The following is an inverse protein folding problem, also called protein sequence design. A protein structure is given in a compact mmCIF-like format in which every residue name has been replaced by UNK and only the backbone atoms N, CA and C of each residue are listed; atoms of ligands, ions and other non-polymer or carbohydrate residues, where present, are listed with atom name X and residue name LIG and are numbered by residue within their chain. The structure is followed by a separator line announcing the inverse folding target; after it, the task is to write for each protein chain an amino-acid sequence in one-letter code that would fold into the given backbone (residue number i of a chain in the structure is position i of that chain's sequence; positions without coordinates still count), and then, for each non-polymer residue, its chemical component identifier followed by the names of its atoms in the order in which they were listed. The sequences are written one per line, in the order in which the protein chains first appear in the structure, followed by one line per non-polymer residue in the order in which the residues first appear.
data_IF_260270480859
#
_entry.id   IF_260270480859
#
_cell.length_a   1.000
_cell.length_b   1.000
_cell.length_c   1.000
_cell.angle_alpha   90.00
_cell.angle_beta   90.00
_cell.angle_gamma   90.00
#
_symmetry.space_group_name_H-M   'P 1'
#
loop_
_entity.id
_entity.type
_entity.pdbx_description
1 polymer ?
#
# COMPACT_ATOMS: atom_id res chain seq x y z
N UNK A 1 -45.07 26.11 -20.79
CA UNK A 1 -44.09 25.88 -21.96
C UNK A 1 -42.45 25.42 -21.51
N UNK A 2 -41.80 26.23 -20.71
CA UNK A 2 -40.68 26.07 -20.51
C UNK A 2 -40.21 25.29 -19.98
N UNK A 3 -40.98 24.44 -18.36
CA UNK A 3 -40.65 22.90 -18.28
C UNK A 3 -40.37 21.89 -19.47
N UNK A 4 -41.71 22.06 -19.95
CA UNK A 4 -42.02 21.28 -21.28
C UNK A 4 -40.58 20.74 -22.08
N UNK A 5 -39.69 21.91 -22.24
CA UNK A 5 -39.19 21.97 -23.17
C UNK A 5 -37.84 21.32 -22.43
N UNK A 6 -37.64 21.81 -21.02
CA UNK A 6 -36.67 21.41 -20.72
C UNK A 6 -36.27 19.90 -19.98
N UNK A 7 -37.92 19.31 -19.84
CA UNK A 7 -38.03 18.03 -19.74
C UNK A 7 -37.66 16.51 -20.70
N UNK A 8 -38.28 17.58 -21.86
CA UNK A 8 -38.14 16.80 -23.51
C UNK A 8 -36.47 17.00 -23.25
N UNK A 9 -35.97 17.89 -23.48
CA UNK A 9 -34.30 18.15 -23.79
C UNK A 9 -33.57 17.18 -22.64
N UNK A 10 -33.94 17.31 -21.79
CA UNK A 10 -32.97 16.66 -20.50
C UNK A 10 -32.81 15.05 -20.73
N UNK A 11 -33.95 14.40 -21.59
CA UNK A 11 -34.00 13.28 -21.85
C UNK A 11 -32.94 12.82 -22.53
N UNK A 12 -32.64 13.77 -23.62
CA UNK A 12 -31.50 13.69 -24.72
C UNK A 12 -29.84 13.94 -24.32
N UNK A 13 -29.93 14.55 -22.86
CA UNK A 13 -28.67 14.24 -22.58
C UNK A 13 -28.24 12.87 -21.90
N UNK A 14 -26.78 13.31 -22.46
CA UNK A 14 -25.89 11.96 -22.03
C UNK A 14 -24.84 12.37 -21.31
N UNK A 15 -23.94 11.54 -20.30
CA UNK A 15 -23.12 12.14 -19.54
C UNK A 15 -21.87 11.14 -19.44
N UNK A 16 -20.44 11.37 -19.36
CA UNK A 16 -19.52 10.66 -19.32
C UNK A 16 -18.65 11.04 -18.38
N UNK A 17 -17.98 10.19 -17.88
CA UNK A 17 -16.87 10.63 -17.01
C UNK A 17 -15.66 9.05 -16.85
N UNK A 18 -14.25 10.25 -17.11
CA UNK A 18 -13.49 9.67 -17.68
C UNK A 18 -12.23 10.33 -16.56
N UNK A 19 -11.42 9.28 -16.04
CA UNK A 19 -9.99 9.36 -15.10
C UNK A 19 -8.83 8.88 -15.92
N UNK A 20 -7.79 9.83 -15.43
CA UNK A 20 -6.64 9.78 -15.88
C UNK A 20 -5.57 10.17 -14.90
N UNK A 21 -4.84 9.25 -14.03
CA UNK A 21 -4.72 7.81 -14.72
C UNK A 21 -5.87 7.08 -14.18
N UNK A 22 -5.91 5.69 -13.99
CA UNK A 22 -6.77 4.90 -14.09
C UNK A 22 -6.86 4.21 -12.76
N UNK A 23 -5.59 4.12 -12.26
CA UNK A 23 -4.50 3.65 -10.69
C UNK A 23 -3.99 4.50 -10.60
N UNK A 24 -4.65 5.50 -9.60
CA UNK A 24 -3.43 6.65 -8.80
C UNK A 24 -3.05 6.24 -8.08
N UNK A 25 -1.85 6.58 -7.24
CA UNK A 25 -1.04 6.67 -6.14
C UNK A 25 -2.12 8.40 -5.54
N UNK A 26 -1.46 7.82 -3.91
CA UNK A 26 -1.78 8.99 -2.77
C UNK A 26 -1.33 9.80 -2.94
N UNK A 27 -1.62 11.46 -3.51
CA UNK A 27 -0.92 12.56 -3.53
C UNK A 27 -0.84 13.14 -4.73
N UNK A 28 -1.01 11.95 -6.00
CA UNK A 28 -0.53 12.29 -7.17
C UNK A 28 -1.91 13.43 -8.21
N UNK A 29 -1.64 14.08 -8.98
CA UNK A 29 -2.74 15.08 -9.70
C UNK A 29 -3.76 13.82 -10.12
N UNK A 30 -4.73 13.73 -10.44
CA UNK A 30 -6.10 13.01 -10.85
C UNK A 30 -6.95 14.01 -11.59
N UNK A 31 -6.81 13.60 -13.15
CA UNK A 31 -7.73 14.73 -13.97
C UNK A 31 -8.88 13.67 -14.08
N UNK A 32 -10.16 14.34 -13.44
CA UNK A 32 -11.17 13.52 -14.18
C UNK A 32 -11.86 14.92 -15.24
N UNK A 33 -12.04 14.19 -16.31
CA UNK A 33 -12.83 14.50 -17.45
C UNK A 33 -14.57 13.99 -17.56
N UNK A 34 -15.02 15.27 -17.39
CA UNK A 34 -16.50 15.25 -16.96
C UNK A 34 -17.41 15.31 -19.04
N UNK A 35 -17.86 14.84 -19.53
CA UNK A 35 -18.32 15.41 -20.76
C UNK A 35 -19.66 14.79 -21.04
N UNK A 36 -20.69 16.39 -21.22
CA UNK A 36 -21.94 16.05 -21.51
C UNK A 36 -22.49 16.47 -22.84
N UNK A 37 -23.20 16.04 -23.39
CA UNK A 37 -23.60 15.99 -24.88
C UNK A 37 -25.46 15.97 -24.49
N UNK A 38 -25.36 16.78 -25.34
CA UNK A 38 -27.00 17.61 -25.79
C UNK A 38 -27.21 17.08 -27.35
N UNK A 39 -28.11 15.56 -27.00
CA UNK A 39 -28.31 15.02 -28.78
C UNK A 39 -30.12 15.50 -29.11
N UNK A 40 -30.20 16.81 -28.47
CA UNK A 40 -31.61 17.24 -28.67
C UNK A 40 -31.26 18.36 -30.01
N UNK A 41 -31.88 18.93 -30.29
CA UNK A 41 -32.60 20.04 -31.04
C UNK A 41 -32.49 21.34 -31.15
N UNK A 42 -32.68 21.22 -29.59
CA UNK A 42 -33.20 22.23 -28.68
C UNK A 42 -31.56 23.20 -28.01
N UNK A 43 -31.35 24.07 -28.22
CA UNK A 43 -30.26 25.06 -27.81
C UNK A 43 -30.64 25.78 -26.24
N UNK A 44 -29.78 25.88 -26.02
CA UNK A 44 -29.75 26.55 -24.41
C UNK A 44 -29.59 26.05 -23.12
N UNK A 45 -29.67 24.89 -22.81
CA UNK A 45 -29.57 24.92 -21.38
C UNK A 45 -28.52 24.32 -21.08
N UNK A 46 -28.37 24.85 -19.71
CA UNK A 46 -27.65 25.55 -18.69
C UNK A 46 -27.94 24.06 -18.02
N UNK A 47 -26.31 23.45 -18.00
CA UNK A 47 -26.46 21.94 -17.07
C UNK A 47 -25.33 21.78 -15.80
N UNK A 48 -25.38 21.39 -14.82
CA UNK A 48 -24.58 21.59 -14.22
C UNK A 48 -24.76 20.13 -13.28
N UNK A 49 -23.62 19.60 -12.32
CA UNK A 49 -23.36 18.47 -12.43
C UNK A 49 -22.74 18.49 -10.68
N UNK A 50 -23.78 18.02 -9.95
CA UNK A 50 -23.51 18.34 -8.36
C UNK A 50 -22.51 17.38 -7.82
N UNK A 51 -21.84 17.42 -7.40
CA UNK A 51 -20.89 16.48 -6.47
C UNK A 51 -20.48 15.49 -7.16
N UNK A 52 -20.34 15.37 -8.38
CA UNK A 52 -19.43 14.85 -9.57
C UNK A 52 -18.30 14.19 -8.65
N UNK A 53 -17.28 14.57 -8.33
CA UNK A 53 -16.32 14.47 -7.71
C UNK A 53 -16.07 13.13 -6.28
N UNK A 54 -17.53 13.31 -6.11
CA UNK A 54 -17.57 12.39 -4.51
C UNK A 54 -16.74 13.08 -3.59
N UNK A 55 -16.10 12.04 -2.69
CA UNK A 55 -15.21 12.21 -1.78
C UNK A 55 -13.51 12.58 -2.68
N UNK A 56 -13.52 12.37 -3.45
CA UNK A 56 -12.10 13.16 -4.31
C UNK A 56 -12.13 14.78 -4.06
N UNK A 57 -13.08 15.06 -4.61
CA UNK A 57 -13.23 16.51 -4.68
C UNK A 57 -13.57 17.36 -3.73
N UNK A 58 -13.63 18.74 -3.71
CA UNK A 58 -13.73 19.83 -2.55
C UNK A 58 -15.26 19.38 -2.27
N UNK A 59 -15.65 19.54 -0.93
CA UNK A 59 -16.88 18.96 -0.58
C UNK A 59 -17.68 20.28 -1.25
N UNK A 60 -19.12 19.71 -2.08
CA UNK A 60 -20.18 20.08 -2.82
C UNK A 60 -19.01 20.80 -3.79
N UNK A 61 -18.29 20.48 -4.25
CA UNK A 61 -17.39 20.75 -5.84
C UNK A 61 -18.78 20.24 -7.15
N UNK A 62 -19.30 21.04 -7.75
CA UNK A 62 -20.40 21.16 -9.08
C UNK A 62 -19.31 21.65 -10.24
N UNK A 63 -19.89 20.65 -11.12
CA UNK A 63 -19.10 20.80 -12.15
C UNK A 63 -20.09 21.81 -13.50
N UNK A 64 -20.39 23.12 -13.89
CA UNK A 64 -20.94 23.54 -14.34
C UNK A 64 -20.96 23.92 -16.01
N UNK A 65 -22.17 23.43 -16.86
CA UNK A 65 -22.10 23.73 -18.41
C UNK A 65 -22.73 25.12 -19.00
N UNK A 66 -22.22 26.34 -18.66
CA UNK A 66 -23.34 27.40 -19.03
C UNK A 66 -24.43 27.28 -20.14
N UNK A 67 -23.54 26.70 -21.14
CA UNK A 67 -24.68 26.92 -22.49
C UNK A 67 -24.35 25.80 -23.12
N UNK A 68 -25.39 24.63 -23.27
CA UNK A 68 -25.27 23.60 -24.03
C UNK A 68 -25.68 23.69 -25.39
N UNK A 69 -25.29 23.91 -26.36
CA UNK A 69 -25.98 24.25 -27.67
C UNK A 69 -26.67 22.71 -28.42
N UNK A 70 -27.66 23.18 -29.14
CA UNK A 70 -27.97 21.58 -30.25
C UNK A 70 -26.90 20.81 -30.51
N UNK A 71 -27.27 19.39 -30.80
CA UNK A 71 -26.14 18.72 -30.85
C UNK A 71 -24.85 18.86 -30.77
N UNK A 72 -24.61 19.96 -29.26
CA UNK A 72 -23.39 19.96 -28.70
C UNK A 72 -23.04 19.39 -27.75
N UNK A 73 -21.35 18.75 -27.44
CA UNK A 73 -20.78 18.33 -26.79
C UNK A 73 -19.61 19.41 -26.40
N UNK A 74 -19.75 19.27 -24.41
CA UNK A 74 -18.86 19.97 -23.98
C UNK A 74 -17.79 19.08 -22.62
N UNK A 75 -16.81 19.45 -22.77
CA UNK A 75 -16.22 19.19 -21.56
C UNK A 75 -15.55 19.95 -20.55
N UNK A 76 -15.90 19.12 -19.51
CA UNK A 76 -14.84 20.00 -17.79
C UNK A 76 -13.92 18.89 -17.00
N UNK A 77 -12.86 19.66 -16.69
CA UNK A 77 -12.12 18.89 -15.79
C UNK A 77 -11.91 19.17 -14.89
N UNK A 78 -12.13 18.44 -13.58
CA UNK A 78 -11.42 18.80 -12.60
C UNK A 78 -10.21 17.95 -11.95
N UNK A 79 -9.52 18.48 -11.40
CA UNK A 79 -8.33 18.34 -11.11
C UNK A 79 -7.96 17.47 -9.32
N UNK A 80 -8.62 16.81 -8.62
CA UNK A 80 -8.90 16.64 -7.52
C UNK A 80 -7.32 15.76 -7.00
N UNK A 81 -6.83 16.10 -6.09
CA UNK A 81 -5.45 15.35 -5.40
C UNK A 81 -5.48 14.75 -4.48
N UNK A 82 -6.36 12.63 -4.62
CA UNK A 82 -6.77 12.21 -3.63
C UNK A 82 -5.46 11.63 -2.70
N UNK A 83 -5.83 12.58 -1.24
CA UNK A 83 -4.76 12.38 -0.46
C UNK A 83 -4.71 10.88 1.00
N UNK A 84 -5.68 10.35 0.28
CA UNK A 84 -5.85 9.16 1.35
C UNK A 84 -6.26 8.15 0.43
N UNK A 85 -5.28 6.83 0.71
CA UNK A 85 -5.00 5.48 -0.10
C UNK A 85 -6.61 4.72 0.13
N UNK A 86 -7.28 4.24 -0.40
CA UNK A 86 -8.34 2.97 -0.24
C UNK A 86 -9.38 3.25 -1.71
N UNK A 87 -10.42 2.57 -1.79
CA UNK A 87 -11.74 2.56 -2.15
C UNK A 87 -12.18 3.80 -2.01
N UNK A 88 -12.28 4.59 -3.38
CA UNK A 88 -13.23 5.88 -3.24
C UNK A 88 -14.62 5.72 -3.52
N UNK A 89 -15.91 6.53 -3.17
CA UNK A 89 -16.95 5.97 -4.09
C UNK A 89 -17.38 7.50 -4.66
N UNK A 90 -17.37 7.35 -5.92
CA UNK A 90 -17.28 8.63 -7.23
C UNK A 90 -19.16 8.18 -7.19
N UNK A 91 -20.31 9.23 -6.54
CA UNK A 91 -21.43 8.60 -6.75
C UNK A 91 -22.17 9.01 -8.98
N UNK A 92 -23.39 8.20 -8.41
CA UNK A 92 -23.71 8.10 -9.90
C UNK A 92 -23.74 9.89 -10.82
N UNK A 93 -23.40 10.61 -11.61
CA UNK A 93 -24.08 11.70 -12.38
C UNK A 93 -24.96 11.62 -12.16
N UNK A 94 -25.43 12.73 -11.52
CA UNK A 94 -27.15 13.92 -11.58
C UNK A 94 -26.40 15.06 -12.29
N UNK A 95 -27.44 15.07 -13.02
CA UNK A 95 -27.35 16.58 -14.06
C UNK A 95 -28.66 17.24 -13.73
N UNK A 96 -28.29 18.71 -13.15
CA UNK A 96 -29.27 19.59 -12.95
C UNK A 96 -29.60 20.67 -14.24
N UNK A 97 -30.26 20.18 -15.15
CA UNK A 97 -30.47 21.28 -16.96
C UNK A 97 -31.59 22.25 -16.37
N UNK A 98 -31.37 23.33 -16.82
CA UNK A 98 -31.95 24.49 -16.33
C UNK A 98 -32.51 25.47 -18.06
N UNK A 99 -33.36 26.23 -17.88
CA UNK A 99 -33.50 26.86 -18.94
C UNK A 99 -32.46 28.21 -19.12
N UNK A 100 -32.36 29.01 -19.97
CA UNK A 100 -31.81 30.19 -20.00
C UNK A 100 -32.29 31.43 -18.87
N UNK A 101 -33.60 31.68 -18.61
CA UNK A 101 -34.18 32.17 -17.78
C UNK A 101 -34.25 31.31 -16.47
N UNK A 102 -33.97 30.36 -16.29
CA UNK A 102 -34.11 29.66 -14.86
C UNK A 102 -35.89 29.75 -14.25
N UNK A 103 -36.23 29.81 -15.19
CA UNK A 103 -37.76 29.34 -14.72
C UNK A 103 -37.92 27.86 -14.81
N UNK A 104 -37.45 27.07 -15.30
CA UNK A 104 -37.85 25.64 -15.27
C UNK A 104 -36.20 24.63 -14.99
N UNK A 105 -36.66 23.51 -13.73
CA UNK A 105 -35.32 22.89 -13.60
C UNK A 105 -35.44 21.74 -13.80
N UNK A 106 -35.13 20.50 -13.89
CA UNK A 106 -34.89 19.40 -14.05
C UNK A 106 -33.59 18.38 -13.76
N UNK A 107 -33.82 17.67 -12.91
CA UNK A 107 -32.91 16.56 -12.15
C UNK A 107 -33.12 15.15 -12.75
N UNK A 108 -31.88 15.04 -13.54
CA UNK A 108 -31.80 13.02 -14.25
C UNK A 108 -30.14 12.44 -14.23
N UNK A 109 -30.56 11.48 -13.56
CA UNK A 109 -29.71 10.44 -13.46
C UNK A 109 -29.16 10.27 -15.12
N UNK A 110 -27.32 10.76 -15.22
CA UNK A 110 -27.21 10.68 -16.65
C UNK A 110 -25.55 9.51 -16.52
N UNK A 111 -25.31 9.38 -15.51
CA UNK A 111 -24.10 7.94 -15.53
C UNK A 111 -24.33 6.93 -14.02
N UNK A 112 -23.49 5.86 -14.06
CA UNK A 112 -23.50 5.25 -12.79
C UNK A 112 -22.66 5.69 -11.80
N UNK A 113 -22.54 4.97 -10.89
CA UNK A 113 -21.21 5.19 -9.68
C UNK A 113 -20.24 4.37 -10.25
N UNK A 114 -19.18 4.86 -9.35
CA UNK A 114 -17.84 4.28 -10.10
C UNK A 114 -16.68 4.39 -8.76
N UNK A 115 -16.23 3.13 -8.36
CA UNK A 115 -15.21 3.04 -7.48
C UNK A 115 -14.28 3.28 -8.00
N UNK A 116 -13.27 4.16 -7.50
CA UNK A 116 -11.83 3.94 -7.34
C UNK A 116 -11.16 3.55 -6.16
N UNK A 117 -9.88 3.24 -6.78
CA UNK A 117 -9.08 2.37 -5.71
C UNK A 117 -7.70 3.31 -5.76
N UNK A 118 -7.63 4.00 -5.03
CA UNK A 118 -6.13 5.03 -4.49
C UNK A 118 -4.98 4.54 -3.89
N UNK A 119 -3.98 3.81 -4.47
CA UNK A 119 -2.81 3.01 -4.43
C UNK A 119 -2.02 3.98 -3.41
N UNK A 120 -1.41 3.03 -2.14
CA UNK A 120 -0.11 3.58 -1.29
C UNK A 120 1.38 4.11 -2.67
N UNK A 121 1.48 5.09 -2.15
CA UNK A 121 3.09 5.55 -2.61
C UNK A 121 3.70 4.79 -2.76
N UNK A 122 5.20 3.48 -3.08
CA UNK A 122 5.97 3.36 -2.93
C UNK A 122 7.11 3.59 -3.15
N UNK A 123 8.11 3.73 -1.88
CA UNK A 123 9.53 4.05 -2.52
C UNK A 123 10.20 2.89 -3.15
N UNK A 124 10.81 3.29 -4.56
CA UNK A 124 11.33 2.66 -5.41
C UNK A 124 12.80 1.95 -4.92
N UNK A 125 13.14 0.71 -4.12
CA UNK A 125 14.23 0.23 -3.38
C UNK A 125 14.99 -0.28 -4.85
N UNK A 126 16.34 0.37 -4.78
CA UNK A 126 17.31 -0.26 -5.42
C UNK A 126 18.18 -1.66 -4.66
N UNK A 127 18.30 -1.47 -2.77
CA UNK A 127 19.21 -2.03 -2.68
C UNK A 127 17.92 -1.92 -0.70
N UNK A 128 17.98 -3.12 0.19
CA UNK A 128 16.85 -2.86 1.33
C UNK A 128 18.21 -3.02 2.33
N UNK A 129 18.61 -2.32 3.15
CA UNK A 129 19.14 -2.69 4.53
C UNK A 129 18.69 -3.89 5.24
N UNK A 130 17.93 -4.38 5.58
CA UNK A 130 17.21 -5.26 6.16
C UNK A 130 17.37 -6.47 5.61
N UNK A 131 18.07 -6.61 4.22
CA UNK A 131 18.51 -7.74 3.58
C UNK A 131 19.80 -7.44 2.82
N UNK A 132 20.39 -6.73 3.41
CA UNK A 132 22.28 -6.29 3.29
C UNK A 132 22.70 -7.59 3.46
N UNK A 133 22.90 -8.22 4.06
CA UNK A 133 23.46 -9.46 4.35
C UNK A 133 23.18 -10.66 3.50
N UNK A 134 22.05 -10.81 2.84
CA UNK A 134 21.60 -11.69 1.70
C UNK A 134 21.81 -10.94 0.50
N UNK A 135 22.65 -10.03 0.46
CA UNK A 135 23.27 -9.83 -1.39
C UNK A 135 21.97 -9.31 -2.00
N UNK A 136 20.84 -9.28 -1.58
CA UNK A 136 19.65 -8.60 -2.71
C UNK A 136 20.05 -7.62 -3.26
N UNK A 137 19.52 -7.67 -4.37
CA UNK A 137 19.54 -6.35 -5.03
C UNK A 137 18.30 -6.18 -6.09
N UNK A 138 17.71 -5.60 -6.36
CA UNK A 138 16.66 -5.34 -7.67
C UNK A 138 17.34 -5.55 -9.18
N UNK A 139 16.36 -6.24 -9.89
CA UNK A 139 16.87 -6.01 -10.84
C UNK A 139 18.12 -7.60 -11.76
N UNK A 140 19.02 -7.92 -10.63
CA UNK A 140 19.70 -9.25 -11.11
C UNK A 140 18.83 -10.76 -11.37
N UNK A 141 17.51 -10.22 -11.30
CA UNK A 141 16.98 -11.57 -11.17
C UNK A 141 17.81 -12.96 -10.42
N UNK A 142 17.26 -14.31 -10.16
CA UNK A 142 17.75 -15.39 -9.15
C UNK A 142 19.34 -15.10 -10.21
N UNK A 143 19.62 -14.68 -10.96
CA UNK A 143 21.16 -14.66 -11.62
C UNK A 143 22.36 -14.24 -10.28
N UNK A 144 21.52 -13.17 -9.23
CA UNK A 144 22.61 -11.86 -8.52
C UNK A 144 22.63 -13.27 -6.99
N UNK A 145 21.99 -13.70 -6.60
CA UNK A 145 22.13 -14.39 -5.39
C UNK A 145 22.49 -15.73 -5.71
N UNK A 146 23.59 -16.38 -6.30
CA UNK A 146 24.16 -17.53 -6.71
C UNK A 146 25.39 -17.30 -5.96
N UNK A 147 25.99 -17.19 -4.72
CA UNK A 147 27.43 -17.29 -4.06
C UNK A 147 27.09 -18.00 -2.35
N UNK A 148 26.14 -18.91 -2.24
CA UNK A 148 26.32 -19.77 -1.24
C UNK A 148 25.61 -20.93 -0.67
N UNK A 149 26.28 -21.88 -1.47
CA UNK A 149 25.41 -22.99 -0.78
C UNK A 149 24.06 -23.42 -1.31
N UNK A 150 24.13 -23.46 -2.78
CA UNK A 150 22.98 -24.51 -3.40
C UNK A 150 23.37 -25.89 -2.65
N UNK A 151 22.74 -26.40 -2.07
CA UNK A 151 22.73 -27.85 -1.70
C UNK A 151 21.58 -28.59 -2.61
N UNK A 152 22.63 -29.39 -2.83
CA UNK A 152 22.00 -30.60 -3.79
C UNK A 152 20.65 -31.28 -3.21
N UNK A 153 19.82 -31.67 -3.26
CA UNK A 153 18.88 -31.73 -3.15
C UNK A 153 18.42 -33.29 -3.78
N UNK A 154 18.82 -33.54 -4.75
CA UNK A 154 18.05 -34.42 -5.74
C UNK A 154 18.28 -34.65 -7.08
N UNK A 155 17.79 -35.54 -7.48
CA UNK A 155 17.61 -36.02 -9.33
C UNK A 155 16.09 -36.17 -9.63
N UNK A 156 15.75 -35.77 -10.50
CA UNK A 156 14.60 -36.38 -11.15
C UNK A 156 14.15 -36.00 -12.23
N UNK A 157 13.30 -36.71 -13.03
CA UNK A 157 13.06 -36.38 -14.34
C UNK A 157 12.78 -34.80 -15.36
N UNK A 158 12.96 -34.53 -16.18
CA UNK A 158 13.38 -33.49 -16.55
C UNK A 158 11.94 -33.15 -17.23
N UNK A 159 11.50 -32.43 -17.14
CA UNK A 159 9.79 -31.93 -17.51
C UNK A 159 10.33 -30.61 -18.99
N UNK A 160 9.35 -31.11 -20.03
CA UNK A 160 9.23 -29.93 -20.97
C UNK A 160 9.24 -28.96 -20.89
N UNK A 161 9.84 -27.38 -21.21
CA UNK A 161 10.30 -26.25 -20.55
C UNK A 161 11.35 -26.18 -20.24
N UNK A 162 11.64 -26.57 -18.86
CA UNK A 162 12.86 -26.36 -18.28
C UNK A 162 14.53 -26.35 -18.41
N UNK A 163 14.94 -25.89 -18.14
CA UNK A 163 16.11 -24.76 -18.68
C UNK A 163 17.59 -26.08 -18.94
N UNK A 164 17.53 -26.77 -20.05
CA UNK A 164 18.96 -27.68 -20.02
C UNK A 164 19.87 -27.11 -19.25
N UNK A 165 20.32 -26.11 -19.02
CA UNK A 165 21.60 -25.82 -17.95
C UNK A 165 21.62 -26.42 -16.79
N UNK A 166 20.14 -27.67 -16.23
CA UNK A 166 20.54 -28.01 -15.26
C UNK A 166 20.87 -29.56 -15.31
N UNK A 167 20.76 -29.99 -16.23
CA UNK A 167 20.64 -31.37 -16.53
C UNK A 167 21.95 -32.52 -15.81
N UNK A 168 21.99 -33.37 -15.15
CA UNK A 168 22.71 -34.04 -14.73
C UNK A 168 22.73 -35.19 -15.85
N UNK A 169 24.12 -35.01 -16.41
CA UNK A 169 24.65 -35.91 -17.25
C UNK A 169 25.13 -37.32 -17.41
N UNK A 170 25.29 -37.19 -16.04
CA UNK A 170 25.80 -38.04 -15.34
C UNK A 170 24.67 -38.98 -15.24
N UNK A 171 23.70 -38.82 -14.55
CA UNK A 171 21.98 -39.61 -14.49
C UNK A 171 21.48 -39.95 -15.69
N UNK A 172 21.51 -38.84 -16.31
CA UNK A 172 20.99 -39.35 -17.81
C UNK A 172 21.22 -40.23 -18.85
N UNK A 173 22.81 -40.42 -18.52
CA UNK A 173 23.51 -41.60 -19.17
C UNK A 173 23.24 -43.21 -18.10
N UNK A 174 23.24 -43.00 -17.03
CA UNK A 174 22.50 -44.04 -16.42
C UNK A 174 21.03 -44.45 -16.51
N UNK A 175 20.17 -43.61 -16.70
CA UNK A 175 18.79 -43.76 -17.05
C UNK A 175 18.06 -43.95 -18.30
N UNK A 176 18.73 -43.60 -19.35
CA UNK A 176 18.41 -43.20 -20.61
C UNK A 176 17.36 -41.93 -20.67
N UNK A 177 16.77 -41.82 -19.71
CA UNK A 177 16.00 -40.24 -20.15
C UNK A 177 16.53 -39.19 -18.91
N UNK A 178 15.83 -37.78 -19.40
CA UNK A 178 16.99 -36.72 -19.15
C UNK A 178 16.36 -36.40 -17.61
N UNK A 179 17.68 -36.50 -16.93
CA UNK A 179 17.43 -35.96 -15.51
C UNK A 179 18.17 -34.59 -15.16
N UNK A 180 17.51 -34.07 -14.54
CA UNK A 180 17.40 -32.73 -13.95
C UNK A 180 17.74 -32.83 -12.48
N UNK A 181 18.91 -31.68 -12.61
CA UNK A 181 19.85 -32.14 -10.92
C UNK A 181 18.50 -30.30 -10.08
N UNK A 182 17.83 -30.96 -9.37
CA UNK A 182 17.43 -30.18 -7.80
C UNK A 182 18.04 -29.67 -6.92
N UNK A 183 18.33 -28.85 -6.93
CA UNK A 183 19.31 -27.80 -5.75
C UNK A 183 18.08 -27.12 -4.72
N UNK A 184 18.33 -27.55 -3.83
CA UNK A 184 17.56 -26.99 -2.84
C UNK A 184 18.35 -25.14 -2.71
N UNK A 185 17.88 -24.19 -3.26
CA UNK A 185 17.86 -22.77 -2.86
C UNK A 185 17.88 -22.43 -1.42
N UNK A 186 19.21 -22.53 -0.29
CA UNK A 186 19.19 -22.27 0.98
C UNK A 186 18.64 -20.88 1.45
N UNK A 187 18.58 -20.29 -0.15
CA UNK A 187 18.05 -18.70 0.34
C UNK A 187 16.40 -18.70 -0.13
N UNK A 188 15.67 -20.37 -0.66
CA UNK A 188 14.23 -20.60 -0.59
C UNK A 188 13.24 -20.43 0.13
N UNK A 189 13.68 -20.17 1.25
CA UNK A 189 12.72 -19.45 2.98
C UNK A 189 11.82 -18.82 2.51
N UNK A 190 10.76 -18.91 2.81
CA UNK A 190 9.51 -17.72 2.38
C UNK A 190 10.16 -16.66 3.64
N UNK A 191 9.88 -15.78 2.51
CA UNK A 191 9.98 -14.05 3.03
C UNK A 191 8.82 -13.51 3.45
N UNK A 192 8.64 -13.19 4.54
CA UNK A 192 7.10 -12.70 5.35
C UNK A 192 7.42 -11.18 5.94
N UNK A 193 6.96 -10.58 5.39
CA UNK A 193 6.24 -8.90 6.01
C UNK A 193 5.14 -8.71 6.47
N UNK A 194 5.31 -8.97 7.96
CA UNK A 194 4.14 -8.51 8.57
C UNK A 194 3.79 -6.79 8.95
N UNK A 195 2.91 -6.13 8.71
CA UNK A 195 2.21 -5.38 9.00
C UNK A 195 1.84 -5.17 10.29
N UNK A 196 1.59 -3.93 10.85
CA UNK A 196 0.97 -3.79 12.15
C UNK A 196 0.07 -2.94 11.84
N UNK A 197 -1.45 -3.29 12.05
CA UNK A 197 -2.34 -3.01 11.98
C UNK A 197 -3.45 -2.16 13.46
N UNK A 198 -2.21 -2.28 14.13
CA UNK A 198 -3.14 -2.35 15.44
C UNK A 198 -3.94 -0.99 15.94
N UNK A 199 -5.57 -0.66 15.99
CA UNK A 199 -5.79 0.67 15.94
C UNK A 199 -5.64 1.60 16.47
N UNK A 200 -5.12 1.12 18.60
CA UNK A 200 -4.84 2.09 19.38
C UNK A 200 -3.53 2.46 19.26
N UNK A 201 -2.55 2.04 18.03
CA UNK A 201 -0.90 2.68 17.75
C UNK A 201 -1.28 3.78 16.83
N UNK A 202 -2.22 3.60 16.91
CA UNK A 202 -2.34 4.84 15.25
C UNK A 202 -2.63 6.81 15.53
N UNK A 203 -1.69 7.34 15.35
CA UNK A 203 -1.16 8.72 15.38
C UNK A 203 -0.84 9.82 14.62
N UNK A 204 -1.58 10.93 14.39
CA UNK A 204 -1.21 11.85 12.92
C UNK A 204 -2.65 11.73 12.81
N UNK A 205 -2.98 12.94 11.97
CA UNK A 205 -4.20 13.59 11.07
C UNK A 205 -4.04 12.90 9.72
N UNK A 206 -5.23 11.89 9.46
CA UNK A 206 -5.45 11.85 8.24
C UNK A 206 -4.70 13.13 6.67
N UNK A 207 -4.26 12.71 5.97
CA UNK A 207 -3.67 11.11 5.68
C UNK A 207 -2.07 11.14 6.02
N UNK A 208 -1.66 11.86 6.88
CA UNK A 208 -0.16 11.38 7.81
C UNK A 208 -0.38 10.98 9.01
N UNK A 209 -0.59 9.96 8.84
CA UNK A 209 -0.17 9.07 10.06
C UNK A 209 0.83 8.14 10.29
N UNK A 210 1.34 7.64 11.29
CA UNK A 210 2.32 6.46 11.37
C UNK A 210 1.59 5.41 10.62
N UNK A 211 0.50 4.76 10.54
CA UNK A 211 -0.40 3.87 10.01
C UNK A 211 -0.08 4.00 8.79
N UNK A 212 -0.20 5.24 7.83
CA UNK A 212 0.13 5.35 6.48
C UNK A 212 1.91 5.03 5.96
N UNK A 213 2.58 5.68 6.87
CA UNK A 213 3.84 5.16 6.72
C UNK A 213 4.24 4.22 7.02
N UNK A 214 3.58 3.42 7.63
CA UNK A 214 3.85 2.38 7.81
C UNK A 214 3.32 1.12 6.23
N UNK A 215 2.66 1.38 5.91
CA UNK A 215 1.90 0.71 4.63
C UNK A 215 3.09 1.33 3.99
N UNK A 216 3.25 2.22 3.73
CA UNK A 216 4.32 2.26 2.55
C UNK A 216 5.67 2.04 2.26
N UNK A 217 6.33 1.90 3.52
CA UNK A 217 7.15 0.97 4.38
C UNK A 217 7.12 -0.32 3.67
N UNK A 218 6.58 -1.34 4.24
CA UNK A 218 5.90 -2.30 4.27
C UNK A 218 5.72 -3.03 2.82
N UNK A 219 4.51 -1.90 1.83
CA UNK A 219 4.58 -1.57 0.66
C UNK A 219 5.79 -2.00 0.15
N UNK A 220 6.86 -1.03 0.29
CA UNK A 220 8.13 -0.78 -0.86
C UNK A 220 9.39 -1.91 -0.36
N UNK A 221 8.87 -2.58 0.73
CA UNK A 221 10.26 -3.76 0.82
C UNK A 221 9.00 -5.09 0.39
N UNK A 222 7.82 -5.23 0.50
CA UNK A 222 7.78 -6.40 -0.72
C UNK A 222 7.31 -6.01 -1.52
N UNK A 223 7.39 -4.97 -1.95
CA UNK A 223 7.64 -4.46 -3.74
C UNK A 223 9.39 -4.67 -3.90
N UNK A 224 10.41 -4.57 -3.25
CA UNK A 224 11.22 -4.79 -3.45
C UNK A 224 11.88 -5.97 -3.57
N UNK A 225 11.61 -7.04 -2.69
CA UNK A 225 11.54 -8.51 -2.58
C UNK A 225 10.99 -9.25 -3.93
N UNK A 226 9.79 -8.41 -4.15
CA UNK A 226 8.73 -9.10 -5.77
C UNK A 226 9.86 -9.17 -6.71
N UNK A 227 10.59 -7.49 -6.84
CA UNK A 227 11.26 -6.75 -7.73
C UNK A 227 13.02 -7.93 -7.42
N UNK A 228 13.43 -8.17 -6.75
CA UNK A 228 14.84 -9.63 -6.69
C UNK A 228 14.10 -10.77 -7.01
N UNK A 229 13.06 -11.49 -7.85
CA UNK A 229 12.51 -11.91 -8.21
C UNK A 229 12.01 -13.73 -7.39
N UNK A 230 11.83 -12.89 -6.41
CA UNK A 230 11.46 -13.59 -5.16
C UNK A 230 9.75 -13.64 -4.80
N UNK A 231 8.96 -14.43 -4.21
CA UNK A 231 7.71 -14.68 -4.08
C UNK A 231 7.74 -14.03 -2.10
N UNK A 232 6.74 -13.46 -1.71
CA UNK A 232 6.93 -13.00 -0.74
C UNK A 232 5.25 -13.14 -0.07
N UNK A 233 5.36 -13.49 1.88
CA UNK A 233 4.48 -14.06 2.28
C UNK A 233 3.57 -12.52 3.02
N UNK A 234 2.83 -11.22 2.37
CA UNK A 234 2.48 -10.73 2.98
C UNK A 234 1.04 -10.71 4.13
N UNK A 235 1.53 -10.52 5.38
CA UNK A 235 1.21 -10.90 6.60
C UNK A 235 0.11 -9.91 6.95
N UNK A 236 -0.99 -9.57 7.29
CA UNK A 236 -1.68 -8.18 7.85
C UNK A 236 -2.41 -8.25 9.31
N UNK A 237 -1.36 -7.68 10.31
CA UNK A 237 -2.24 -7.78 11.77
C UNK A 237 -3.22 -6.97 11.95
N UNK A 238 -4.85 -7.16 11.46
CA UNK A 238 -5.49 -6.51 11.43
C UNK A 238 -7.14 -7.22 11.77
N UNK A 239 -8.46 -6.93 11.76
CA UNK A 239 -9.28 -8.12 12.85
C UNK A 239 -9.25 -8.94 12.49
N UNK A 240 -8.91 -9.34 10.70
CA UNK A 240 -9.11 -10.52 9.98
C UNK A 240 -7.83 -11.49 10.36
N UNK A 241 -6.61 -10.87 10.50
CA UNK A 241 -5.45 -11.43 10.03
C UNK A 241 -4.89 -12.05 8.80
N UNK A 242 -5.29 -11.57 8.03
CA UNK A 242 -5.03 -11.78 6.08
C UNK A 242 -3.62 -12.26 6.03
N UNK A 243 -3.62 -13.43 5.08
CA UNK A 243 -2.12 -13.64 4.94
C UNK A 243 -2.44 -13.65 2.88
N UNK A 244 -1.16 -13.08 2.46
CA UNK A 244 -1.65 -13.33 0.81
C UNK A 244 -0.25 -13.36 0.76
N UNK A 245 0.01 -14.47 -0.29
CA UNK A 245 1.56 -15.05 -0.93
C UNK A 245 1.44 -14.77 -2.10
N UNK A 246 2.42 -13.15 -2.63
CA UNK A 246 2.33 -12.84 -3.53
C UNK A 246 3.52 -13.30 -4.68
N UNK A 247 3.56 -13.69 -5.52
CA UNK A 247 4.15 -14.02 -6.74
C UNK A 247 5.12 -13.31 -7.44
N UNK A 248 6.35 -13.22 -7.98
CA UNK A 248 7.16 -12.31 -8.53
C UNK A 248 6.57 -11.58 -9.98
N UNK A 249 6.76 -10.56 -10.38
CA UNK A 249 6.40 -9.74 -11.36
C UNK A 249 5.01 -9.19 -11.43
N UNK A 250 4.48 -8.77 -12.34
CA UNK A 250 3.70 -7.45 -12.50
C UNK A 250 2.18 -8.04 -11.82
N UNK A 251 1.95 -9.33 -11.27
CA UNK A 251 0.48 -9.45 -11.17
C UNK A 251 0.86 -9.63 -9.72
N UNK A 252 1.96 -10.32 -8.99
CA UNK A 252 2.44 -9.70 -7.62
C UNK A 252 2.42 -8.66 -7.10
N UNK A 253 2.91 -7.60 -8.05
CA UNK A 253 2.35 -6.30 -7.51
C UNK A 253 1.75 -5.50 -7.40
N UNK A 254 0.78 -5.81 -8.32
CA UNK A 254 -0.48 -5.29 -8.68
C UNK A 254 -1.47 -5.84 -7.53
N UNK A 255 -1.48 -7.22 -7.20
CA UNK A 255 -2.12 -7.63 -5.86
C UNK A 255 -1.61 -7.36 -4.57
N UNK A 256 -0.40 -6.64 -4.54
CA UNK A 256 0.68 -5.95 -3.14
C UNK A 256 -0.51 -4.65 -2.85
N UNK A 257 -0.38 -3.95 -4.24
CA UNK A 257 -1.07 -2.54 -4.25
C UNK A 257 -2.74 -2.86 -3.73
N UNK A 258 -3.57 -3.42 -4.05
CA UNK A 258 -5.26 -3.56 -3.75
C UNK A 258 -5.19 -4.65 -2.87
N UNK A 259 -3.89 -5.21 -1.78
CA UNK A 259 -3.96 -5.57 -0.51
C UNK A 259 -3.33 -4.24 0.57
N UNK A 260 -2.64 -3.51 -0.16
CA UNK A 260 -1.98 -2.30 0.71
C UNK A 260 -3.13 -1.83 0.49
N UNK A 261 -3.94 -1.31 -0.16
CA UNK A 261 -5.02 0.21 -0.24
C UNK A 261 -5.74 -0.15 0.66
N UNK A 262 -6.69 -1.50 0.62
CA UNK A 262 -7.82 -2.05 1.70
C UNK A 262 -7.20 -2.28 3.06
N UNK A 263 -6.14 -1.77 3.62
CA UNK A 263 -5.46 -2.58 4.37
C UNK A 263 -5.90 -1.07 5.81
N UNK A 264 -6.57 -1.51 6.72
CA UNK A 264 -6.91 -0.53 7.57
C UNK A 264 -6.33 -1.10 9.24
N UNK A 265 -6.20 -0.08 9.81
CA UNK A 265 -5.85 0.04 11.22
C UNK A 265 -7.31 -0.60 11.83
N UNK A 266 -7.34 -2.05 12.39
CA UNK A 266 -8.40 -2.59 12.99
C UNK A 266 -8.41 -3.83 13.63
N UNK A 267 -6.70 -4.08 14.18
CA UNK A 267 -6.00 -4.66 15.17
C UNK A 267 -7.08 -4.22 16.64
N UNK A 268 -7.39 -4.99 17.43
CA UNK A 268 -7.06 -5.05 18.76
C UNK A 268 -6.75 -5.92 19.65
N UNK A 269 -6.04 -6.76 19.24
CA UNK A 269 -5.29 -7.83 19.81
C UNK A 269 -4.05 -7.15 19.61
N UNK A 270 -2.89 -7.32 20.73
CA UNK A 270 -1.90 -6.37 20.51
C UNK A 270 -0.99 -7.59 19.99
N UNK A 271 0.38 -6.72 18.84
CA UNK A 271 0.76 -7.33 17.96
C UNK A 271 1.85 -8.98 18.73
N UNK A 272 2.36 -8.34 19.80
CA UNK A 272 3.09 -9.63 20.82
C UNK A 272 2.19 -10.88 20.69
N UNK A 273 0.80 -10.98 20.98
CA UNK A 273 -0.07 -12.06 21.36
C UNK A 273 -0.32 -12.89 20.13
N UNK A 274 -0.77 -12.04 18.99
CA UNK A 274 -0.76 -12.62 17.80
C UNK A 274 0.50 -13.26 16.78
N UNK A 275 1.66 -12.78 17.25
CA UNK A 275 2.90 -13.49 16.62
C UNK A 275 2.80 -14.84 17.84
N UNK A 276 2.69 -14.35 18.78
CA UNK A 276 3.13 -15.99 19.76
C UNK A 276 1.80 -16.58 19.31
N UNK A 277 0.71 -16.55 19.05
CA UNK A 277 -0.37 -17.39 18.47
C UNK A 277 0.04 -17.93 17.20
N UNK A 278 0.60 -17.01 16.00
CA UNK A 278 1.24 -17.91 14.51
C UNK A 278 1.74 -18.58 15.40
N UNK A 279 3.32 -18.45 16.45
CA UNK A 279 4.30 -18.94 16.40
C UNK A 279 3.85 -20.56 17.08
N UNK A 280 2.58 -20.68 18.23
CA UNK A 280 2.06 -21.87 18.41
C UNK A 280 1.66 -22.28 17.73
N UNK A 281 0.31 -22.10 16.87
CA UNK A 281 -0.58 -23.11 15.71
C UNK A 281 0.32 -23.38 14.56
N UNK A 282 1.48 -23.09 14.04
CA UNK A 282 2.80 -23.34 13.31
C UNK A 282 2.33 -23.34 11.85
N UNK A 283 1.11 -23.01 10.88
CA UNK A 283 1.01 -23.31 9.79
C UNK A 283 1.69 -21.88 9.10
N UNK A 284 1.81 -20.48 9.79
CA UNK A 284 1.76 -19.27 8.87
C UNK A 284 3.35 -18.65 8.72
N UNK A 285 3.69 -19.33 9.99
CA UNK A 285 5.32 -18.98 9.98
C UNK A 285 6.39 -20.64 9.58
N UNK A 286 5.73 -21.25 9.83
CA UNK A 286 6.74 -22.37 9.80
C UNK A 286 7.49 -22.77 8.57
N UNK A 287 7.47 -21.93 7.65
CA UNK A 287 8.01 -21.66 6.52
C UNK A 287 8.90 -20.67 5.89
N UNK A 288 8.65 -19.60 7.21
CA UNK A 288 9.35 -18.30 6.90
C UNK A 288 10.94 -18.54 7.66
N UNK A 289 11.41 -18.07 6.89
CA UNK A 289 12.81 -17.86 7.24
C UNK A 289 13.10 -16.75 7.55
N UNK A 290 13.08 -15.50 6.65
CA UNK A 290 12.67 -14.36 7.16
C UNK A 290 11.75 -13.13 7.30
N UNK A 291 11.65 -13.01 8.30
CA UNK A 291 10.26 -11.96 8.85
C UNK A 291 10.90 -10.40 9.09
N UNK A 292 10.62 -9.54 7.90
CA UNK A 292 10.32 -8.68 8.27
C UNK A 292 8.85 -7.88 8.66
N UNK A 293 9.40 -7.10 10.04
CA UNK A 293 8.23 -6.84 11.01
C UNK A 293 8.30 -5.32 10.48
N UNK A 294 7.01 -4.63 10.15
CA UNK A 294 6.58 -3.38 10.29
C UNK A 294 5.78 -2.78 11.52
N UNK A 295 6.27 -2.32 12.70
CA UNK A 295 5.40 -2.10 14.04
C UNK A 295 5.06 -0.83 14.50
N UNK A 296 3.74 -0.17 14.90
CA UNK A 296 3.52 1.16 15.11
C UNK A 296 3.75 0.98 16.49
N UNK A 297 4.31 0.12 17.41
CA UNK A 297 4.52 0.22 18.67
C UNK A 297 5.79 -1.15 18.95
N UNK A 298 6.86 -0.83 19.82
CA UNK A 298 7.35 -1.78 20.15
C UNK A 298 7.78 -1.33 21.72
N UNK A 299 7.07 -2.76 22.10
CA UNK A 299 6.47 -3.02 23.79
C UNK A 299 7.83 -3.81 24.35
N UNK A 300 7.97 -4.43 25.67
CA UNK A 300 8.61 -5.42 26.16
C UNK A 300 8.22 -6.47 25.84
N UNK A 301 6.64 -6.80 25.97
CA UNK A 301 6.34 -7.96 25.34
C UNK A 301 6.84 -8.51 23.88
N UNK A 302 6.80 -7.46 22.73
CA UNK A 302 7.12 -7.84 21.39
C UNK A 302 8.28 -8.07 21.19
N UNK A 303 9.70 -7.24 22.29
CA UNK A 303 10.70 -7.63 22.25
C UNK A 303 11.06 -8.61 22.42
N UNK A 304 10.56 -9.47 23.63
CA UNK A 304 10.69 -10.94 24.16
C UNK A 304 10.44 -11.75 22.78
N UNK A 305 9.28 -11.79 21.87
CA UNK A 305 8.55 -12.56 21.16
C UNK A 305 9.76 -12.21 19.99
N UNK A 306 10.12 -10.97 19.21
CA UNK A 306 11.08 -11.18 18.02
C UNK A 306 12.49 -11.87 18.97
N UNK A 307 12.57 -11.63 20.09
CA UNK A 307 14.07 -12.23 20.66
C UNK A 307 14.15 -13.51 20.56
N UNK A 308 12.95 -14.27 21.16
CA UNK A 308 12.74 -15.82 21.09
C UNK A 308 13.04 -16.26 19.52
N UNK A 309 12.01 -15.28 18.27
CA UNK A 309 12.11 -15.98 17.39
C UNK A 309 13.53 -16.00 16.72
N UNK A 310 14.52 -15.03 16.70
CA UNK A 310 15.00 -15.02 16.28
C UNK A 310 16.73 -16.10 17.02
N UNK A 311 16.33 -16.74 17.77
CA UNK A 311 16.93 -17.74 18.87
C UNK A 311 16.38 -19.16 18.56
N UNK A 312 15.11 -19.03 17.86
CA UNK A 312 14.07 -20.20 17.03
C UNK A 312 15.42 -20.31 15.47
N UNK A 313 15.82 -19.41 15.16
CA UNK A 313 17.03 -19.77 14.36
C UNK A 313 15.93 -18.34 12.60
N UNK A 314 14.59 -17.84 13.10
CA UNK A 314 14.36 -17.06 12.12
C UNK A 314 15.80 -15.76 11.97
N UNK A 315 15.76 -15.02 10.43
CA UNK A 315 16.16 -13.89 10.82
C UNK A 315 15.04 -12.63 10.78
N UNK A 316 15.36 -12.30 11.68
CA UNK A 316 14.05 -11.21 12.13
C UNK A 316 14.97 -9.74 11.91
N UNK A 317 14.42 -8.99 11.02
CA UNK A 317 14.24 -7.20 11.12
C UNK A 317 13.37 -6.46 11.30
N UNK A 318 13.45 -5.20 11.84
CA UNK A 318 12.51 -4.60 12.67
C UNK A 318 12.36 -3.01 12.02
N UNK A 319 11.08 -2.87 10.92
CA UNK A 319 10.91 -1.38 11.04
C UNK A 319 10.30 -0.78 11.78
N UNK A 320 10.24 0.26 12.95
CA UNK A 320 9.40 0.69 14.01
C UNK A 320 8.90 2.47 13.35
N UNK A 321 7.82 2.40 13.34
CA UNK A 321 7.18 3.78 13.42
C UNK A 321 6.45 4.51 14.16
N UNK A 322 7.33 4.76 15.05
CA UNK A 322 6.84 5.05 16.18
C UNK A 322 5.77 6.17 16.06
N UNK A 323 5.24 6.54 17.35
CA UNK A 323 4.24 7.39 17.76
C UNK A 323 4.62 9.39 17.68
N UNK A 324 5.99 9.15 18.28
CA UNK A 324 7.03 10.32 18.55
C UNK A 324 6.93 11.50 17.59
N UNK A 325 6.94 11.05 16.45
CA UNK A 325 7.28 12.25 15.60
C UNK A 325 5.72 12.72 14.69
N UNK A 326 4.88 11.74 15.41
CA UNK A 326 3.64 12.46 14.97
C UNK A 326 2.19 12.95 15.74
N UNK A 327 2.66 13.32 16.66
CA UNK A 327 2.04 13.99 18.13
C UNK A 327 1.91 15.67 17.69
N UNK A 328 1.04 15.87 18.23
CA UNK A 328 0.61 17.64 17.82
C UNK A 328 1.88 18.39 18.45
N UNK A 329 2.36 18.18 19.09
CA UNK A 329 3.90 18.67 19.36
C UNK A 329 5.05 18.69 18.15
N UNK A 330 4.63 17.83 17.25
CA UNK A 330 6.03 17.83 16.09
C UNK A 330 5.53 18.71 15.11
N UNK A 331 4.10 19.47 15.09
CA UNK A 331 3.94 20.61 14.30
C UNK A 331 3.60 21.89 14.38
N UNK A 332 4.56 22.70 15.07
CA UNK A 332 5.01 24.08 15.58
C UNK A 332 3.84 24.55 15.53
N UNK A 333 2.48 24.68 15.34
CA UNK A 333 1.44 25.62 15.56
C UNK A 333 0.96 25.87 17.18
N UNK A 334 0.69 27.26 17.31
CA UNK A 334 0.54 27.87 18.15
C UNK A 334 -0.85 27.23 18.73
N UNK A 335 -0.89 26.76 20.00
CA UNK A 335 -2.19 26.50 21.02
C UNK A 335 -3.56 26.86 20.79
N UNK A 336 -4.63 26.16 20.05
CA UNK A 336 -5.78 26.57 20.41
C UNK A 336 -6.44 25.86 21.30
N UNK A 337 -6.69 26.17 22.04
CA UNK A 337 -7.49 25.67 23.60
C UNK A 337 -8.93 25.01 22.87
N UNK A 338 -8.88 23.95 23.01
CA UNK A 338 -10.45 23.36 22.91
C UNK A 338 -10.74 21.83 24.39
N UNK A 339 -11.39 22.54 25.50
CA UNK A 339 -11.96 21.35 26.62
C UNK A 339 -11.62 19.66 26.34
N UNK A 340 -10.90 19.75 27.51
CA UNK A 340 -11.31 18.77 28.75
C UNK A 340 -12.59 17.17 27.71
N UNK A 341 -12.23 16.48 28.39
CA UNK A 341 -12.86 14.97 28.37
C UNK A 341 -11.72 14.22 28.97
N UNK A 342 -11.76 14.40 30.33
CA UNK A 342 -11.23 13.54 31.48
C UNK A 342 -11.12 12.01 31.03
N UNK A 343 -10.46 11.69 30.59
CA UNK A 343 -10.18 9.86 30.26
C UNK A 343 -9.08 9.30 30.48
N UNK A 344 -8.79 8.58 31.62
CA UNK A 344 -7.29 8.16 32.20
C UNK A 344 -6.57 7.10 31.15
N UNK A 345 -6.09 7.96 30.20
CA UNK A 345 -5.39 7.54 29.17
C UNK A 345 -3.78 7.22 29.95
N UNK A 346 -3.68 5.94 30.28
CA UNK A 346 -2.25 5.64 30.01
C UNK A 346 -1.60 5.98 29.59
N UNK A 347 -0.42 6.16 30.31
CA UNK A 347 0.69 7.04 30.01
C UNK A 347 1.37 5.90 28.32
N UNK A 348 1.48 6.33 27.08
CA UNK A 348 1.87 5.56 25.81
C UNK A 348 3.26 5.21 26.08
N UNK A 349 3.63 3.96 26.26
CA UNK A 349 5.08 4.27 26.09
C UNK A 349 6.29 4.60 25.12
N UNK A 350 7.00 5.79 25.47
CA UNK A 350 7.73 6.50 24.75
C UNK A 350 8.28 5.63 24.33
N UNK A 351 9.03 5.37 22.92
CA UNK A 351 9.75 4.61 22.28
C UNK A 351 11.34 4.47 23.12
N UNK A 352 11.17 3.16 23.93
CA UNK A 352 12.22 2.74 25.10
C UNK A 352 13.92 2.77 24.53
N UNK A 353 14.30 3.13 24.11
CA UNK A 353 15.93 3.45 23.60
C UNK A 353 16.40 2.20 23.99
N UNK A 354 16.69 1.44 25.21
CA UNK A 354 17.50 0.06 26.03
C UNK A 354 16.14 -0.78 25.08
N UNK A 355 15.21 -0.61 24.77
CA UNK A 355 14.73 -2.15 23.37
C UNK A 355 15.34 -2.46 22.42
N UNK A 356 15.84 -1.47 21.83
CA UNK A 356 16.48 -0.86 20.65
C UNK A 356 17.29 -1.76 20.75
N UNK A 357 18.21 -1.54 22.18
CA UNK A 357 19.50 -1.55 22.18
C UNK A 357 19.62 -3.54 22.58
N UNK A 358 18.25 -4.17 23.37
CA UNK A 358 18.32 -5.51 23.44
C UNK A 358 18.09 -5.96 22.12
N UNK A 359 17.35 -5.38 21.58
CA UNK A 359 16.96 -5.95 20.26
C UNK A 359 18.60 -5.83 19.40
N UNK A 360 19.09 -5.38 19.23
CA UNK A 360 20.19 -5.36 18.11
C UNK A 360 21.41 -6.37 19.08
N UNK A 361 20.93 -6.40 20.45
CA UNK A 361 22.32 -7.02 20.74
C UNK A 361 21.79 -8.69 20.88
N UNK A 362 20.43 -9.01 20.77
CA UNK A 362 19.78 -9.81 20.35
C UNK A 362 20.21 -10.55 18.73
N UNK A 363 20.60 -9.19 18.18
CA UNK A 363 21.11 -9.83 16.23
C UNK A 363 19.96 -9.99 15.41
N UNK A 364 18.67 -8.79 15.96
CA UNK A 364 17.70 -8.21 15.34
C UNK A 364 18.17 -6.70 14.72
N UNK A 365 17.72 -7.05 13.43
CA UNK A 365 18.23 -5.37 13.30
C UNK A 365 16.60 -4.40 13.20
N UNK A 366 16.84 -3.22 13.69
CA UNK A 366 15.89 -2.27 13.93
C UNK A 366 16.02 -1.19 13.37
N UNK A 367 15.19 -1.12 12.41
CA UNK A 367 15.24 0.88 11.82
C UNK A 367 13.94 1.27 12.30
N UNK A 368 14.18 2.81 12.43
CA UNK A 368 13.51 3.51 12.94
C UNK A 368 13.07 4.68 11.74
N UNK A 369 11.64 4.50 11.51
CA UNK A 369 10.94 5.56 10.64
C UNK A 369 10.65 6.83 11.35
N UNK A 370 10.48 8.26 10.70
CA UNK A 370 10.19 9.14 11.55
C UNK A 370 9.07 10.25 10.44
N UNK A 371 8.40 10.58 10.69
CA UNK A 371 7.01 11.23 9.59
C UNK A 371 8.00 11.76 8.33
N UNK A 372 9.24 12.67 8.56
CA UNK A 372 9.56 13.66 7.63
C UNK A 372 10.84 12.66 6.67
N UNK A 373 11.04 11.23 7.30
CA UNK A 373 11.99 10.88 6.96
C UNK A 373 11.76 10.37 4.86
N UNK A 374 12.74 10.41 4.29
CA UNK A 374 12.66 9.83 2.93
C UNK A 374 12.68 8.25 2.67
N UNK A 375 11.75 7.83 2.48
CA UNK A 375 11.74 6.02 2.73
C UNK A 375 12.49 5.31 2.18
N UNK A 376 13.28 5.72 0.53
CA UNK A 376 14.37 5.63 -0.29
C UNK A 376 15.20 5.72 0.77
N UNK A 377 15.71 6.38 1.35
CA UNK A 377 17.10 6.74 1.67
C UNK A 377 17.13 5.88 3.31
N UNK A 378 15.95 6.14 3.88
CA UNK A 378 15.84 5.73 4.90
C UNK A 378 16.12 3.86 5.25
N UNK A 379 15.23 3.51 4.20
CA UNK A 379 15.25 1.51 4.03
C UNK A 379 16.87 1.02 3.19
N UNK A 380 17.34 2.33 2.42
CA UNK A 380 18.49 2.00 1.70
C UNK A 380 19.69 1.84 2.41
N UNK A 381 19.94 2.76 3.65
CA UNK A 381 21.12 2.12 4.28
C UNK A 381 20.90 1.26 5.62
N UNK A 382 21.86 0.88 6.13
CA UNK A 382 22.33 -0.35 6.97
C UNK A 382 22.01 0.92 8.43
N UNK A 383 21.65 0.75 9.71
CA UNK A 383 22.02 1.62 11.09
C UNK A 383 22.86 2.05 11.45
N UNK A 384 24.16 1.87 11.11
CA UNK A 384 25.56 2.26 11.31
C UNK A 384 25.93 3.67 9.91
N UNK A 385 25.44 3.25 8.77
CA UNK A 385 25.81 4.26 7.82
C UNK A 385 24.90 5.67 7.92
N UNK A 386 23.67 5.33 8.53
CA UNK A 386 22.62 6.48 8.89
C UNK A 386 23.32 7.35 10.43
N UNK A 387 23.78 6.65 10.79
CA UNK A 387 24.73 7.08 12.13
C UNK A 387 25.73 8.34 11.63
N UNK A 388 26.78 8.05 10.77
CA UNK A 388 27.62 8.71 10.16
C UNK A 388 27.31 9.72 9.14
N UNK A 389 25.80 9.50 8.40
CA UNK A 389 25.51 10.23 7.12
C UNK A 389 24.88 11.51 8.03
N UNK A 390 24.56 11.50 9.26
CA UNK A 390 23.51 11.96 10.15
C UNK A 390 24.98 12.81 10.69
N UNK A 391 26.13 14.12 10.71
CA UNK A 391 26.94 14.28 11.55
C UNK A 391 26.39 14.72 12.38
N UNK A 392 27.22 15.38 13.51
CA UNK A 392 26.07 15.91 14.88
C UNK A 392 26.04 17.73 14.59
N UNK A 393 24.46 17.64 14.67
CA UNK A 393 23.96 18.32 14.85
C UNK A 393 24.10 19.64 16.11
#
# INVERSE_FOLDING_TARGET
MSWLLVAVTSRKLTATRTLSPNEPTSGDDLVITFRVTNDSQIPGLQVTLPNATGDLGARDETIEFASLGSLQQRAARSTPQPTRRGVHHLPALWAQAEDPLGLAHTRRRLGEPLDLTVYPKLADLRSCALFADLGMRRGLGRRGIVRSGSEFRGIRPHNPGEPLSRIDWKSTAKTGNLMLREMDDPASGDLTVLLDATASQVVGDQPQTNFELAVQAAGSVADFILGTGRSVNLLLHDSRERSTRLAPGFNGHCELLDVLAQATPSAKVPLAASLQSLRSHGDRLASTQILALVALSLDRELARVLIALRREGLQVSVIHVGAGSFGAEAAGAPSARSSVVSGSAGARPADDPALLVSLAAAGVLCLTLRRDDDLRTALSFTPTERSLAMGPR
#
